data_IF_785796639683
#
_entry.id   IF_785796639683
#
_cell.length_a   1.000
_cell.length_b   1.000
_cell.length_c   1.000
_cell.angle_alpha   90.00
_cell.angle_beta   90.00
_cell.angle_gamma   90.00
#
_symmetry.space_group_name_H-M   'P 1'
#
loop_
_entity.id
_entity.type
_entity.pdbx_description
1 polymer ?
#
# COMPACT_ATOMS: atom_id res chain seq x y z
N UNK A 1 -57.16 -23.95 3.22
CA UNK A 1 -56.39 -23.99 2.29
C UNK A 1 -55.74 -22.25 2.30
N UNK A 2 -54.34 -22.60 3.28
CA UNK A 2 -53.62 -21.97 3.11
C UNK A 2 -52.00 -22.12 2.82
N UNK A 3 -51.48 -21.75 1.68
CA UNK A 3 -50.45 -22.28 1.22
C UNK A 3 -49.40 -22.04 2.38
N UNK A 4 -48.65 -23.03 2.26
CA UNK A 4 -47.25 -22.93 3.04
C UNK A 4 -46.33 -22.49 1.90
N UNK A 5 -45.82 -21.23 1.90
CA UNK A 5 -44.88 -20.50 1.56
C UNK A 5 -43.53 -20.98 2.08
N UNK A 6 -42.68 -21.51 1.15
CA UNK A 6 -41.69 -22.19 1.29
C UNK A 6 -40.45 -20.84 1.70
N UNK A 7 -40.14 -20.82 2.58
CA UNK A 7 -38.64 -20.33 3.51
C UNK A 7 -37.58 -20.65 2.73
N UNK A 8 -37.53 -20.27 1.57
CA UNK A 8 -36.42 -19.88 0.66
C UNK A 8 -34.88 -19.16 1.62
N UNK A 9 -34.07 -20.16 2.15
CA UNK A 9 -32.83 -19.71 2.06
C UNK A 9 -32.84 -18.25 3.57
N UNK A 10 -32.73 -18.62 4.46
CA UNK A 10 -32.30 -17.42 5.31
C UNK A 10 -31.03 -17.47 5.89
N UNK A 11 -30.37 -16.32 5.31
CA UNK A 11 -29.09 -16.37 5.47
C UNK A 11 -28.87 -15.68 6.98
N UNK A 12 -28.46 -16.65 7.39
CA UNK A 12 -28.08 -16.78 9.33
C UNK A 12 -27.11 -15.77 8.83
N UNK A 13 -27.11 -14.60 9.27
CA UNK A 13 -25.48 -13.99 9.81
C UNK A 13 -25.74 -13.71 11.11
N UNK A 14 -24.21 -14.79 11.60
CA UNK A 14 -24.02 -14.62 12.93
C UNK A 14 -23.19 -13.92 13.32
N UNK A 15 -23.83 -12.78 14.24
CA UNK A 15 -23.08 -11.55 14.49
C UNK A 15 -22.61 -11.94 16.16
N UNK A 16 -21.37 -10.90 16.30
CA UNK A 16 -20.48 -10.90 17.48
C UNK A 16 -20.27 -10.21 18.14
N UNK A 17 -20.45 -9.63 19.70
CA UNK A 17 -20.01 -9.07 20.54
C UNK A 17 -18.60 -8.88 21.62
N UNK A 18 -17.80 -7.85 21.93
CA UNK A 18 -16.90 -8.03 22.83
C UNK A 18 -17.18 -7.77 24.12
N UNK A 19 -16.58 -8.65 24.87
CA UNK A 19 -17.14 -8.70 26.40
C UNK A 19 -15.65 -9.03 27.28
N UNK A 20 -15.49 -8.51 28.21
CA UNK A 20 -14.91 -9.13 28.95
C UNK A 20 -15.44 -9.93 30.09
N UNK A 21 -14.72 -10.78 30.75
CA UNK A 21 -15.57 -11.65 31.27
C UNK A 21 -13.93 -12.46 32.44
N UNK A 22 -14.63 -13.11 33.59
CA UNK A 22 -13.75 -13.26 34.50
C UNK A 22 -13.82 -15.10 34.77
N UNK A 23 -12.55 -15.77 34.81
CA UNK A 23 -12.45 -17.24 34.47
C UNK A 23 -12.88 -17.71 36.36
N UNK A 24 -13.02 -18.59 36.05
CA UNK A 24 -12.86 -19.27 38.01
C UNK A 24 -11.78 -18.73 38.95
N UNK A 25 -10.62 -18.72 38.18
CA UNK A 25 -9.71 -18.17 39.58
C UNK A 25 -9.30 -16.69 38.90
N UNK A 26 -10.54 -15.72 38.61
CA UNK A 26 -10.48 -14.17 38.72
C UNK A 26 -9.54 -13.83 37.52
N UNK A 27 -8.83 -14.86 36.62
CA UNK A 27 -8.39 -13.88 35.67
C UNK A 27 -9.17 -13.16 34.58
N UNK A 28 -8.83 -11.96 34.38
CA UNK A 28 -9.81 -11.37 33.09
C UNK A 28 -9.08 -11.26 31.84
N UNK A 29 -10.60 -11.86 31.19
CA UNK A 29 -10.02 -12.09 29.60
C UNK A 29 -11.39 -11.62 28.47
N UNK A 30 -10.68 -10.83 27.47
CA UNK A 30 -11.76 -10.11 26.87
C UNK A 30 -11.61 -11.06 25.29
N UNK A 31 -13.07 -11.73 25.00
CA UNK A 31 -13.28 -12.70 24.19
C UNK A 31 -14.77 -11.81 23.14
N UNK A 32 -14.58 -12.87 22.16
CA UNK A 32 -16.14 -12.10 21.79
C UNK A 32 -16.76 -13.21 21.59
N UNK A 33 -17.87 -13.23 21.77
CA UNK A 33 -19.19 -14.62 21.78
C UNK A 33 -20.58 -14.09 20.86
N UNK A 34 -21.56 -14.58 20.67
CA UNK A 34 -23.13 -13.85 20.17
C UNK A 34 -23.41 -13.34 21.03
N UNK A 35 -24.17 -12.31 20.80
CA UNK A 35 -25.01 -10.76 21.57
C UNK A 35 -25.82 -12.02 22.61
N UNK A 36 -26.71 -12.82 21.81
CA UNK A 36 -28.01 -13.75 22.66
C UNK A 36 -26.77 -14.92 24.03
N UNK A 37 -25.50 -14.81 23.74
CA UNK A 37 -24.63 -16.08 24.21
C UNK A 37 -24.16 -15.54 25.25
N UNK A 38 -24.46 -13.98 25.27
CA UNK A 38 -22.97 -12.86 26.64
C UNK A 38 -23.08 -13.81 28.05
N UNK A 39 -24.31 -14.03 28.58
CA UNK A 39 -24.74 -14.58 29.83
C UNK A 39 -24.58 -15.72 29.98
N UNK A 40 -24.36 -16.42 28.75
CA UNK A 40 -24.09 -18.10 28.91
C UNK A 40 -22.69 -17.93 28.96
N UNK A 41 -21.91 -17.36 28.16
CA UNK A 41 -20.25 -17.29 28.12
C UNK A 41 -19.67 -17.30 29.02
N UNK A 42 -20.05 -15.91 29.70
CA UNK A 42 -19.38 -15.20 31.15
C UNK A 42 -19.78 -16.36 32.11
N UNK A 43 -20.92 -16.97 32.16
CA UNK A 43 -20.88 -18.41 33.27
C UNK A 43 -20.37 -19.46 33.23
N UNK A 44 -19.76 -19.69 31.50
CA UNK A 44 -18.76 -20.71 31.34
C UNK A 44 -17.69 -20.21 32.51
N UNK A 45 -17.14 -18.81 31.48
CA UNK A 45 -16.31 -18.77 32.33
C UNK A 45 -15.36 -18.80 33.46
N UNK A 46 -16.52 -17.97 34.14
CA UNK A 46 -16.68 -18.89 35.70
C UNK A 46 -17.10 -19.31 36.29
N UNK A 47 -17.14 -20.61 36.00
CA UNK A 47 -17.91 -21.94 36.64
C UNK A 47 -17.17 -23.15 35.97
N UNK A 48 -16.76 -22.88 34.91
CA UNK A 48 -16.18 -24.15 34.20
C UNK A 48 -14.55 -23.60 33.46
N UNK A 49 -14.09 -22.55 33.57
CA UNK A 49 -12.70 -22.48 33.39
C UNK A 49 -12.26 -21.52 34.44
N UNK A 50 -11.50 -22.33 34.84
CA UNK A 50 -10.11 -22.26 36.14
C UNK A 50 -9.37 -20.73 35.36
N UNK A 51 -8.25 -21.48 34.86
CA UNK A 51 -7.44 -19.87 33.98
C UNK A 51 -7.38 -20.21 32.36
N UNK A 52 -7.12 -19.45 31.66
CA UNK A 52 -7.27 -19.52 30.41
C UNK A 52 -5.53 -19.60 30.01
N UNK A 53 -4.93 -20.62 29.45
CA UNK A 53 -3.75 -20.91 29.27
C UNK A 53 -3.56 -21.05 27.84
N UNK A 54 -3.18 -18.93 27.54
CA UNK A 54 -3.01 -18.77 26.31
C UNK A 54 -1.61 -19.68 25.99
N UNK A 55 -1.63 -20.55 24.39
CA UNK A 55 -0.50 -21.13 23.99
C UNK A 55 0.68 -19.83 23.80
N UNK A 56 1.65 -20.65 24.48
CA UNK A 56 3.00 -19.47 24.61
C UNK A 56 3.46 -18.08 24.34
N UNK A 57 2.31 -17.52 24.89
CA UNK A 57 1.94 -15.89 24.52
C UNK A 57 3.46 -15.43 25.80
N UNK A 58 4.04 -14.56 25.30
CA UNK A 58 4.52 -14.07 26.22
C UNK A 58 4.11 -12.59 26.28
N UNK A 59 4.72 -11.79 27.19
CA UNK A 59 4.35 -10.38 26.68
C UNK A 59 5.35 -9.44 25.88
N UNK A 60 5.40 -8.74 25.47
CA UNK A 60 7.09 -7.88 25.44
C UNK A 60 7.32 -7.51 26.74
N UNK A 61 8.65 -7.92 26.92
CA UNK A 61 9.46 -7.12 27.37
C UNK A 61 9.94 -5.90 27.67
N UNK A 62 9.55 -4.86 28.43
CA UNK A 62 9.80 -3.68 28.40
C UNK A 62 9.57 -2.41 29.28
N UNK A 63 9.99 -1.35 29.03
CA UNK A 63 9.99 -0.27 30.19
C UNK A 63 8.43 0.67 30.27
N UNK A 64 7.97 0.25 28.39
CA UNK A 64 6.79 1.35 28.50
C UNK A 64 5.65 1.00 29.28
N UNK A 65 3.97 1.11 29.46
CA UNK A 65 2.89 0.75 29.52
C UNK A 65 2.08 -0.08 28.90
N UNK A 66 2.65 -0.18 27.34
CA UNK A 66 1.32 -1.16 26.49
C UNK A 66 2.87 -2.46 25.96
N UNK A 67 2.26 -3.21 27.12
CA UNK A 67 2.44 -4.50 26.18
C UNK A 67 1.70 -5.61 25.38
N UNK A 68 1.76 -5.46 24.47
CA UNK A 68 1.35 -6.96 23.42
C UNK A 68 1.68 -8.34 23.86
N UNK A 69 1.05 -9.02 23.41
CA UNK A 69 1.06 -10.39 23.62
C UNK A 69 1.66 -10.89 22.28
N UNK A 70 2.93 -11.92 21.88
CA UNK A 70 3.24 -12.56 21.12
C UNK A 70 3.67 -13.95 21.48
N UNK A 71 4.03 -14.84 20.26
CA UNK A 71 4.48 -16.08 20.44
C UNK A 71 5.99 -16.11 20.51
N UNK A 72 6.75 -14.24 19.82
CA UNK A 72 8.04 -14.03 19.77
C UNK A 72 9.15 -13.72 21.13
N UNK A 73 10.17 -14.10 21.25
CA UNK A 73 11.18 -13.37 22.06
C UNK A 73 11.50 -11.84 21.54
N UNK A 74 10.32 -10.95 22.44
CA UNK A 74 10.86 -9.29 22.06
C UNK A 74 11.10 -8.46 23.00
N UNK A 75 12.26 -8.20 22.98
CA UNK A 75 13.34 -7.10 23.85
C UNK A 75 12.85 -5.62 23.10
N UNK A 76 11.79 -4.79 23.98
CA UNK A 76 11.36 -3.60 24.09
C UNK A 76 12.51 -2.43 24.14
N UNK A 77 13.54 -1.67 23.19
CA UNK A 77 14.17 -0.87 23.40
C UNK A 77 14.12 0.51 24.02
N UNK A 78 13.20 0.92 23.31
CA UNK A 78 12.55 2.41 23.03
C UNK A 78 11.41 1.89 23.09
N UNK A 79 10.39 3.26 23.64
CA UNK A 79 8.78 3.39 23.90
C UNK A 79 8.48 4.87 23.87
N UNK A 80 7.22 4.76 23.15
CA UNK A 80 6.62 6.30 23.89
C UNK A 80 4.81 6.45 22.93
N UNK A 81 4.29 6.74 23.91
CA UNK A 81 3.09 6.75 23.76
C UNK A 81 1.96 7.78 24.71
N UNK A 82 0.65 7.38 23.90
CA UNK A 82 -0.67 8.13 24.50
C UNK A 82 -1.33 7.54 24.21
N UNK A 83 -2.39 8.38 22.85
CA UNK A 83 -3.59 7.89 22.19
C UNK A 83 -2.96 6.78 21.11
N UNK A 84 -1.72 7.05 20.81
CA UNK A 84 -0.98 5.79 19.82
C UNK A 84 0.22 5.95 20.13
N UNK A 85 1.12 5.09 19.41
CA UNK A 85 2.42 4.77 19.95
C UNK A 85 3.70 4.45 19.01
N UNK A 86 4.92 4.47 19.93
CA UNK A 86 5.80 3.68 18.78
C UNK A 86 6.75 2.96 19.66
N UNK A 87 7.55 2.29 19.44
CA UNK A 87 8.67 1.01 19.95
C UNK A 87 9.40 0.92 19.05
N UNK A 88 10.88 0.56 19.78
CA UNK A 88 11.93 -0.12 19.30
C UNK A 88 11.82 -1.67 19.55
N UNK A 89 12.34 -2.67 18.42
CA UNK A 89 11.62 -3.90 18.88
C UNK A 89 12.91 -4.96 18.44
N UNK A 90 13.99 -5.92 19.45
CA UNK A 90 14.52 -6.44 19.13
C UNK A 90 13.42 -7.86 19.13
N UNK A 91 13.21 -8.58 18.11
CA UNK A 91 12.55 -9.91 18.21
C UNK A 91 13.82 -10.94 17.76
N UNK A 92 14.22 -12.20 19.19
CA UNK A 92 15.33 -12.84 18.61
C UNK A 92 14.50 -14.20 17.99
N UNK A 93 15.66 -14.91 17.11
CA UNK A 93 15.35 -15.84 16.20
C UNK A 93 14.05 -15.40 15.21
N UNK A 94 14.14 -14.28 14.36
CA UNK A 94 13.09 -14.11 13.95
C UNK A 94 13.26 -14.94 12.34
N UNK A 95 11.93 -15.39 11.60
CA UNK A 95 11.65 -16.24 10.27
C UNK A 95 12.46 -15.58 9.71
N UNK A 96 13.27 -16.82 8.71
CA UNK A 96 14.47 -16.56 8.13
C UNK A 96 14.93 -15.60 6.97
N UNK A 97 13.40 -14.82 6.58
CA UNK A 97 13.52 -13.72 5.94
C UNK A 97 12.97 -12.98 6.24
N UNK A 98 12.88 -12.39 7.50
CA UNK A 98 12.38 -11.40 8.10
C UNK A 98 13.87 -10.92 9.18
N UNK A 99 13.67 -9.16 9.37
CA UNK A 99 14.49 -8.90 10.55
C UNK A 99 13.94 -8.65 11.81
N UNK A 100 14.88 -8.67 13.01
CA UNK A 100 14.35 -8.94 14.18
C UNK A 100 14.27 -6.96 14.80
N UNK A 101 14.99 -6.59 13.91
CA UNK A 101 14.85 -5.04 14.59
C UNK A 101 13.97 -4.13 13.88
N UNK A 102 13.07 -3.79 14.86
CA UNK A 102 11.56 -3.48 13.78
C UNK A 102 11.34 -1.84 15.08
N UNK A 103 11.31 -0.74 13.86
CA UNK A 103 10.48 0.14 14.79
C UNK A 103 8.88 0.09 14.59
N UNK A 104 8.25 -0.11 15.23
CA UNK A 104 6.64 -0.23 14.96
C UNK A 104 5.54 1.07 15.18
N UNK A 105 4.72 1.80 14.90
CA UNK A 105 4.00 2.77 14.78
C UNK A 105 2.82 3.00 14.83
N UNK A 106 2.13 2.86 15.53
CA UNK A 106 0.67 2.71 15.89
C UNK A 106 -0.19 4.25 15.73
N UNK A 107 -0.80 4.67 15.17
CA UNK A 107 -1.53 5.74 15.02
C UNK A 107 -3.13 5.58 15.09
N UNK A 108 -3.53 6.31 16.30
CA UNK A 108 -5.35 6.10 15.90
C UNK A 108 -5.69 7.31 15.00
N UNK A 109 -6.63 6.43 13.98
CA UNK A 109 -7.28 7.31 12.52
C UNK A 109 -6.24 8.03 11.50
N UNK A 110 -4.91 7.08 11.76
CA UNK A 110 -4.28 7.40 10.70
C UNK A 110 -3.69 6.34 9.62
N UNK A 111 -2.68 6.00 10.40
CA UNK A 111 -1.92 4.40 9.45
C UNK A 111 -1.26 3.74 10.74
N UNK A 112 -1.19 2.42 10.92
CA UNK A 112 -0.51 1.60 11.63
C UNK A 112 0.81 1.00 10.80
N UNK A 113 2.17 1.28 10.90
CA UNK A 113 3.00 0.81 9.89
C UNK A 113 4.47 0.07 11.06
N UNK A 114 5.17 -0.73 10.20
CA UNK A 114 6.63 -0.86 11.07
C UNK A 114 7.47 -1.03 9.93
N UNK A 115 8.54 -0.45 10.06
CA UNK A 115 10.06 -0.65 9.34
C UNK A 115 10.95 -1.63 9.79
N UNK A 116 11.83 -2.26 9.37
CA UNK A 116 12.83 -3.29 9.49
C UNK A 116 13.93 -2.48 9.01
N UNK A 117 15.07 -2.88 10.08
CA UNK A 117 15.94 -2.36 10.06
C UNK A 117 17.52 -3.63 9.93
N UNK A 118 18.33 -3.03 9.47
CA UNK A 118 19.76 -4.37 9.44
C UNK A 118 20.58 -4.15 11.18
N UNK A 119 19.99 -3.24 11.64
CA UNK A 119 20.51 -2.75 12.96
C UNK A 119 19.93 -2.18 14.42
N UNK A 120 20.14 -2.79 15.52
CA UNK A 120 18.90 -2.57 16.81
C UNK A 120 20.15 -0.37 17.01
N UNK A 121 20.99 -0.42 16.77
CA UNK A 121 21.37 0.74 17.15
C UNK A 121 20.98 1.98 15.89
N UNK A 122 20.83 1.56 14.25
CA UNK A 122 19.99 2.31 13.76
C UNK A 122 18.69 3.07 13.68
N UNK A 123 17.69 1.97 14.39
CA UNK A 123 16.61 1.82 14.63
C UNK A 123 16.56 3.10 15.88
N UNK A 124 16.98 2.63 17.04
CA UNK A 124 17.39 3.71 17.89
C UNK A 124 17.54 4.86 17.52
N UNK A 125 18.76 5.38 17.31
CA UNK A 125 18.74 6.81 16.61
C UNK A 125 18.08 7.38 15.80
N UNK A 126 16.65 6.25 14.94
CA UNK A 126 15.99 6.97 13.98
C UNK A 126 14.99 7.27 15.21
N UNK A 127 14.50 6.46 16.05
CA UNK A 127 13.57 6.78 17.14
C UNK A 127 14.49 7.97 18.05
N UNK A 128 14.97 7.98 18.50
CA UNK A 128 15.44 9.02 19.24
C UNK A 128 15.96 10.43 18.14
N UNK A 129 15.94 10.59 16.97
CA UNK A 129 15.93 11.40 16.36
C UNK A 129 14.61 12.07 15.39
N UNK A 130 13.71 11.49 15.78
CA UNK A 130 12.54 11.77 14.82
C UNK A 130 11.31 10.96 15.66
N UNK A 131 11.15 10.88 16.59
CA UNK A 131 10.02 10.64 17.70
C UNK A 131 9.21 11.62 18.13
N UNK A 132 7.86 12.27 17.51
CA UNK A 132 7.19 13.76 17.73
C UNK A 132 7.19 14.19 16.18
N UNK A 133 7.96 13.84 14.86
CA UNK A 133 8.08 14.29 13.77
C UNK A 133 7.82 13.47 12.78
N UNK A 134 7.71 11.61 13.31
CA UNK A 134 7.20 11.21 11.86
C UNK A 134 5.81 11.41 11.02
N UNK A 135 5.86 13.00 10.19
CA UNK A 135 5.07 13.14 9.20
C UNK A 135 4.95 12.22 7.62
N UNK A 136 5.85 11.46 7.49
CA UNK A 136 6.11 11.12 6.58
C UNK A 136 7.45 9.81 6.21
N UNK A 137 6.66 8.47 5.59
CA UNK A 137 7.11 7.36 5.04
C UNK A 137 8.06 7.77 4.11
N UNK A 138 8.02 8.60 3.40
CA UNK A 138 8.93 8.93 2.37
C UNK A 138 10.91 9.81 3.20
N UNK A 139 10.65 9.33 4.38
CA UNK A 139 12.34 10.34 5.03
C UNK A 139 12.69 8.60 5.39
N UNK A 140 12.16 7.40 5.67
CA UNK A 140 12.59 6.47 5.72
C UNK A 140 13.77 5.61 5.07
N UNK A 141 13.00 5.66 3.62
CA UNK A 141 13.83 4.94 2.42
C UNK A 141 15.16 5.53 1.99
N UNK A 142 15.59 6.98 2.85
CA UNK A 142 16.95 7.52 2.77
C UNK A 142 17.85 7.34 4.06
N UNK A 143 17.39 6.51 4.88
CA UNK A 143 18.26 6.06 6.16
C UNK A 143 19.02 4.78 6.13
N UNK A 144 20.62 5.21 6.31
CA UNK A 144 21.32 4.13 6.45
C UNK A 144 20.82 2.76 7.45
N UNK A 145 20.73 1.72 6.87
CA UNK A 145 20.39 0.41 7.96
C UNK A 145 18.72 0.06 7.38
N UNK A 146 17.88 1.12 7.31
CA UNK A 146 16.85 0.97 6.63
C UNK A 146 16.33 -0.31 5.51
N UNK A 147 15.63 -0.82 5.76
CA UNK A 147 15.85 -2.18 4.36
C UNK A 147 13.93 -2.39 4.35
N UNK A 148 13.12 -2.06 4.87
CA UNK A 148 11.29 -1.68 4.30
C UNK A 148 10.40 -1.06 5.03
N UNK A 149 9.62 -0.57 4.82
CA UNK A 149 8.37 -0.17 5.51
C UNK A 149 7.45 -1.21 5.12
N UNK A 150 6.73 -1.48 5.72
CA UNK A 150 4.79 -2.01 5.69
C UNK A 150 4.01 -1.61 6.63
N UNK A 151 2.73 -1.12 5.93
CA UNK A 151 1.58 -0.79 6.30
C UNK A 151 1.03 -1.97 6.79
N UNK A 152 0.22 -1.85 8.16
CA UNK A 152 -0.47 -3.24 8.90
C UNK A 152 -1.70 -2.44 8.73
N UNK A 153 -1.52 -1.00 8.72
CA UNK A 153 -3.17 -0.23 9.07
C UNK A 153 -4.44 -1.21 10.19
N UNK A 154 -4.96 -1.93 10.31
CA UNK A 154 -5.97 -2.59 10.85
C UNK A 154 -5.59 -4.01 10.88
N UNK A 155 -4.72 -4.66 10.42
CA UNK A 155 -4.07 -6.01 10.80
C UNK A 155 -2.94 -6.25 11.80
N UNK A 156 -3.05 -7.04 12.44
CA UNK A 156 -1.75 -7.32 13.84
C UNK A 156 -0.43 -7.47 12.69
N UNK A 157 0.49 -6.74 12.62
CA UNK A 157 2.17 -7.39 12.17
C UNK A 157 2.07 -8.61 12.84
N UNK A 158 2.63 -9.22 12.12
CA UNK A 158 3.38 -10.95 12.19
C UNK A 158 4.12 -10.56 13.40
N UNK A 159 4.91 -10.05 14.16
CA UNK A 159 5.98 -10.30 15.07
C UNK A 159 5.05 -10.06 16.49
N UNK A 160 3.17 -10.01 16.60
CA UNK A 160 2.85 -9.92 17.07
C UNK A 160 1.70 -11.13 17.14
N UNK A 161 1.69 -11.94 16.36
CA UNK A 161 1.06 -13.39 16.01
C UNK A 161 1.37 -14.35 17.89
N UNK A 162 0.22 -14.56 18.33
CA UNK A 162 -0.20 -15.42 19.37
C UNK A 162 -0.30 -16.88 19.35
N UNK A 163 0.47 -17.85 19.81
CA UNK A 163 -0.15 -19.24 20.11
C UNK A 163 0.38 -19.82 18.41
N UNK A 164 -0.56 -20.66 17.68
CA UNK A 164 -0.36 -21.14 16.56
C UNK A 164 -1.36 -20.45 15.66
N UNK A 165 -1.28 -18.85 15.78
CA UNK A 165 -1.66 -18.30 14.40
C UNK A 165 -0.93 -17.95 12.97
N UNK A 166 -1.56 -18.56 11.93
CA UNK A 166 -0.52 -18.85 10.08
C UNK A 166 -0.46 -17.20 10.37
N UNK A 167 0.82 -17.09 9.50
CA UNK A 167 1.23 -15.63 9.20
C UNK A 167 0.95 -15.84 7.73
N UNK A 168 0.37 -14.90 7.31
CA UNK A 168 0.22 -14.75 5.75
C UNK A 168 1.04 -13.35 5.38
N UNK A 169 2.35 -13.29 4.39
CA UNK A 169 2.60 -12.20 4.67
C UNK A 169 3.66 -11.66 5.53
N UNK A 170 3.24 -10.11 6.11
CA UNK A 170 3.36 -9.41 7.00
C UNK A 170 2.82 -9.39 8.19
N UNK A 171 1.62 -10.09 8.12
CA UNK A 171 0.43 -10.42 9.43
C UNK A 171 0.10 -11.78 9.93
N UNK A 172 -0.12 -11.31 11.28
CA UNK A 172 -0.82 -12.37 11.70
C UNK A 172 -2.33 -12.17 11.11
N UNK A 173 -2.80 -13.70 10.57
CA UNK A 173 -4.00 -14.23 9.90
C UNK A 173 -4.95 -14.07 11.03
N UNK A 174 -6.37 -12.80 10.39
CA UNK A 174 -7.01 -12.10 11.94
C UNK A 174 -7.87 -13.01 11.98
N UNK A 175 -8.08 -13.74 13.35
CA UNK A 175 -9.05 -13.93 14.00
C UNK A 175 -10.56 -13.90 14.14
N UNK A 176 -11.42 -14.90 14.44
CA UNK A 176 -12.77 -14.53 14.38
C UNK A 176 -12.90 -14.35 12.58
N UNK A 177 -13.09 -14.33 12.13
CA UNK A 177 -13.22 -14.05 10.94
C UNK A 177 -14.91 -15.23 10.36
N UNK A 178 -15.49 -14.73 9.65
CA UNK A 178 -16.58 -15.74 9.22
C UNK A 178 -16.47 -16.00 7.63
N UNK A 179 -17.10 -17.18 7.66
CA UNK A 179 -17.57 -17.86 6.15
C UNK A 179 -18.44 -16.88 5.37
N UNK A 180 -18.09 -15.50 4.78
CA UNK A 180 -19.23 -14.70 4.22
C UNK A 180 -19.35 -15.22 3.00
N UNK A 181 -20.28 -15.87 2.38
CA UNK A 181 -20.46 -15.86 1.17
C UNK A 181 -20.44 -15.70 -0.25
N UNK A 182 -19.35 -14.11 0.21
CA UNK A 182 -18.96 -13.02 -0.70
C UNK A 182 -17.79 -12.71 -0.83
N UNK A 183 -17.30 -12.41 0.49
CA UNK A 183 -15.62 -11.85 1.28
C UNK A 183 -15.10 -12.87 1.14
N UNK A 184 -14.51 -14.34 0.59
CA UNK A 184 -13.93 -15.61 0.78
C UNK A 184 -12.69 -15.17 0.82
N UNK A 185 -11.66 -15.53 1.68
CA UNK A 185 -10.07 -15.84 1.61
C UNK A 185 -9.42 -16.21 0.10
N UNK A 186 -8.63 -15.40 0.07
CA UNK A 186 -7.97 -15.43 -1.31
C UNK A 186 -8.98 -15.08 -2.66
N UNK A 187 -10.30 -14.98 -2.77
CA UNK A 187 -11.20 -14.38 -3.86
C UNK A 187 -10.61 -12.68 -3.61
N UNK A 188 -10.42 -12.22 -4.96
CA UNK A 188 -9.96 -10.62 -5.28
C UNK A 188 -10.86 -10.18 -6.20
N UNK A 189 -10.74 -9.04 -5.41
CA UNK A 189 -11.98 -8.23 -5.47
C UNK A 189 -10.98 -6.38 -6.26
N UNK A 190 -11.76 -5.84 -7.27
CA UNK A 190 -11.82 -4.30 -7.34
C UNK A 190 -12.38 -3.48 -6.12
N UNK A 191 -11.12 -2.79 -5.27
CA UNK A 191 -11.35 -2.51 -4.28
C UNK A 191 -10.88 -0.80 -4.39
N UNK A 192 -11.51 0.12 -4.27
CA UNK A 192 -11.43 2.04 -4.35
C UNK A 192 -10.28 2.23 -3.19
N UNK A 193 -9.20 2.44 -3.34
CA UNK A 193 -8.22 2.86 -2.62
C UNK A 193 -8.51 4.41 -1.80
N UNK A 194 -8.89 4.96 -1.08
CA UNK A 194 -9.20 5.94 -0.55
C UNK A 194 -8.01 7.05 -0.07
N UNK A 195 -6.65 6.46 -0.59
CA UNK A 195 -5.23 7.03 -0.60
C UNK A 195 -5.30 7.52 -1.25
N UNK A 196 -4.94 6.96 -2.66
CA UNK A 196 -4.16 6.55 -3.88
C UNK A 196 -5.46 7.02 -4.82
N UNK A 197 -7.04 7.39 -4.36
CA UNK A 197 -7.74 7.51 -5.07
C UNK A 197 -8.19 6.67 -6.55
N UNK A 198 -7.34 5.52 -6.87
CA UNK A 198 -7.86 5.00 -7.62
C UNK A 198 -7.87 3.32 -7.02
N UNK A 199 -8.58 2.45 -8.10
CA UNK A 199 -9.39 1.06 -7.81
C UNK A 199 -8.00 0.55 -7.78
N UNK A 200 -7.87 -0.64 -7.55
CA UNK A 200 -6.86 -1.32 -7.19
C UNK A 200 -7.22 -2.71 -6.97
N UNK A 201 -6.30 -3.96 -7.37
CA UNK A 201 -7.22 -5.71 -6.82
C UNK A 201 -6.24 -5.67 -6.02
N UNK A 202 -7.32 -6.17 -5.11
CA UNK A 202 -6.91 -6.58 -3.76
C UNK A 202 -7.38 -8.26 -3.69
N UNK A 203 -6.51 -9.10 -2.55
CA UNK A 203 -7.18 -10.35 -2.29
C UNK A 203 -7.41 -10.36 -0.75
N UNK A 204 -8.83 -10.82 -0.66
CA UNK A 204 -9.80 -10.94 0.39
C UNK A 204 -8.92 -11.18 1.59
N UNK A 205 -8.58 -11.51 2.49
CA UNK A 205 -8.48 -12.00 3.67
C UNK A 205 -9.64 -12.75 4.66
N UNK A 206 -10.71 -12.34 4.59
CA UNK A 206 -12.31 -12.37 4.77
C UNK A 206 -12.66 -11.29 5.77
N UNK A 207 -14.06 -11.84 6.37
CA UNK A 207 -15.00 -10.60 6.72
C UNK A 207 -15.36 -10.91 8.22
N UNK A 208 -15.66 -9.96 9.01
CA UNK A 208 -16.09 -9.70 10.22
C UNK A 208 -17.60 -9.23 10.17
N UNK A 209 -18.47 -9.44 10.72
CA UNK A 209 -19.59 -8.58 10.79
C UNK A 209 -19.99 -8.40 12.46
N UNK A 210 -19.90 -6.89 12.38
CA UNK A 210 -20.41 -6.84 13.99
C UNK A 210 -22.04 -6.03 13.94
N UNK A 211 -22.62 -6.13 15.03
CA UNK A 211 -23.95 -5.38 15.28
C UNK A 211 -23.66 -3.93 16.44
N UNK A 212 -24.27 -3.47 15.37
CA UNK A 212 -24.38 -2.00 15.95
C UNK A 212 -25.85 -1.85 16.67
N UNK A 213 -26.55 -1.88 18.14
CA UNK A 213 -27.19 -0.94 18.42
C UNK A 213 -27.38 0.32 18.07
N UNK A 214 -27.91 0.89 17.59
CA UNK A 214 -28.07 2.57 17.54
C UNK A 214 -28.26 2.94 18.96
N UNK A 215 -27.47 3.69 19.58
CA UNK A 215 -28.06 4.54 21.17
C UNK A 215 -29.17 4.94 21.50
N UNK A 216 -29.64 6.35 20.26
CA UNK A 216 -30.76 6.98 20.46
C UNK A 216 -32.12 5.58 20.33
N UNK A 217 -32.07 4.49 19.13
CA UNK A 217 -32.75 3.73 19.17
C UNK A 217 -32.80 2.45 19.30
N UNK A 218 -32.41 1.69 20.79
CA UNK A 218 -31.92 0.11 20.54
C UNK A 218 -32.74 -0.71 20.18
N UNK A 219 -33.96 -0.47 18.90
CA UNK A 219 -34.60 -1.62 18.48
C UNK A 219 -33.78 -1.45 17.01
N UNK A 220 -32.92 -0.44 16.62
CA UNK A 220 -32.78 -0.34 15.65
C UNK A 220 -30.56 -0.55 15.37
N UNK A 221 -31.19 -1.95 14.86
CA UNK A 221 -30.18 -2.94 14.77
C UNK A 221 -29.26 -2.87 13.15
N UNK A 222 -27.87 -1.99 13.21
CA UNK A 222 -26.86 -2.15 12.13
C UNK A 222 -25.97 -2.86 12.01
N UNK A 223 -25.85 -3.68 10.95
CA UNK A 223 -24.80 -4.54 10.65
C UNK A 223 -23.37 -3.87 10.08
N UNK A 224 -22.74 -4.25 10.23
CA UNK A 224 -21.33 -3.55 9.76
C UNK A 224 -20.49 -4.53 9.32
N UNK A 225 -19.56 -4.38 8.28
CA UNK A 225 -19.14 -5.50 7.67
C UNK A 225 -17.72 -4.69 7.44
N UNK A 226 -16.48 -5.77 8.27
CA UNK A 226 -15.31 -5.13 8.18
C UNK A 226 -14.81 -6.23 6.99
N UNK A 227 -14.21 -6.01 5.60
CA UNK A 227 -13.36 -7.01 5.09
C UNK A 227 -12.07 -6.73 5.17
N UNK A 228 -10.96 -7.26 5.31
CA UNK A 228 -9.36 -7.36 5.49
C UNK A 228 -9.09 -7.78 3.83
N UNK A 229 -8.12 -7.08 3.73
CA UNK A 229 -7.56 -7.30 2.51
C UNK A 229 -5.90 -7.36 2.55
N UNK A 230 -5.54 -7.95 1.82
CA UNK A 230 -3.99 -8.43 1.81
C UNK A 230 -2.99 -7.49 1.83
N UNK A 231 -3.20 -6.32 1.99
CA UNK A 231 -2.44 -4.95 1.86
C UNK A 231 -2.50 -4.69 3.36
N UNK A 232 -3.47 -4.96 4.10
CA UNK A 232 -3.44 -4.58 5.64
C UNK A 232 -4.55 -3.33 5.71
N UNK A 233 -4.86 -3.31 4.12
CA UNK A 233 -6.82 -2.14 4.72
C UNK A 233 -7.93 -2.65 4.89
N UNK A 234 -8.85 -2.45 5.17
CA UNK A 234 -9.86 -2.35 5.56
C UNK A 234 -11.34 -2.16 4.87
N UNK A 235 -11.96 -2.55 4.57
CA UNK A 235 -13.29 -1.90 3.97
C UNK A 235 -14.07 -1.72 4.62
N UNK A 236 -15.19 -0.75 5.36
CA UNK A 236 -15.86 -0.54 6.82
C UNK A 236 -17.47 -0.54 5.65
N UNK A 237 -18.14 -1.54 5.68
CA UNK A 237 -19.42 -1.54 4.95
C UNK A 237 -20.31 -0.84 5.61
N UNK A 238 -20.50 -0.34 6.94
CA UNK A 238 -21.35 0.63 7.78
C UNK A 238 -21.71 2.35 6.90
N UNK A 239 -20.63 2.65 6.27
CA UNK A 239 -21.04 3.58 5.05
C UNK A 239 -21.81 3.72 4.01
N UNK A 240 -22.80 3.74 4.09
CA UNK A 240 -23.81 3.51 3.32
C UNK A 240 -23.47 4.41 2.15
N UNK A 241 -22.47 5.43 2.10
CA UNK A 241 -22.06 6.81 0.99
C UNK A 241 -21.14 6.17 0.56
N UNK A 242 -20.01 4.25 0.46
CA UNK A 242 -19.61 4.25 -0.53
C UNK A 242 -19.82 4.28 -2.10
N UNK A 243 -19.51 5.10 -2.80
CA UNK A 243 -19.70 4.95 -4.33
C UNK A 243 -19.28 4.27 -4.92
N UNK A 244 -18.56 2.86 -4.17
CA UNK A 244 -17.58 2.22 -5.16
C UNK A 244 -17.06 1.25 -4.20
N UNK A 245 -18.34 0.08 -3.90
CA UNK A 245 -18.34 -1.07 -2.91
C UNK A 245 -17.26 -2.20 -3.70
N UNK A 246 -16.90 -2.67 -3.33
CA UNK A 246 -15.92 -3.53 -3.31
C UNK A 246 -16.49 -4.93 -3.94
N UNK A 247 -15.76 -5.50 -5.34
CA UNK A 247 -16.67 -6.28 -6.21
C UNK A 247 -15.50 -7.09 -6.80
N UNK A 248 -16.45 -8.37 -6.96
CA UNK A 248 -15.41 -9.50 -7.11
C UNK A 248 -14.89 -8.92 -8.34
N UNK A 249 -13.84 -9.57 -8.63
CA UNK A 249 -12.67 -9.36 -10.16
C UNK A 249 -13.48 -10.74 -11.00
N UNK A 250 -13.70 -10.25 -12.10
CA UNK A 250 -14.13 -10.81 -13.51
C UNK A 250 -12.95 -11.38 -14.12
N UNK A 251 -12.96 -12.92 -14.95
CA UNK A 251 -11.70 -13.50 -15.07
C UNK A 251 -10.80 -12.74 -15.54
N UNK A 252 -11.44 -11.87 -16.68
CA UNK A 252 -11.01 -10.55 -17.72
C UNK A 252 -10.81 -9.93 -17.45
N UNK A 253 -10.33 -9.27 -15.87
CA UNK A 253 -10.52 -7.97 -15.66
C UNK A 253 -9.12 -7.63 -14.45
N UNK A 254 -8.78 -9.23 -14.41
CA UNK A 254 -7.44 -8.94 -13.27
C UNK A 254 -6.36 -7.92 -14.22
N UNK A 255 -5.97 -8.10 -15.65
CA UNK A 255 -4.45 -7.48 -16.07
C UNK A 255 -5.54 -6.30 -16.37
N UNK A 256 -6.56 -5.93 -16.58
CA UNK A 256 -7.20 -4.40 -17.15
C UNK A 256 -6.35 -3.16 -15.64
N UNK A 257 -6.86 -3.73 -14.69
CA UNK A 257 -7.24 -2.91 -13.33
C UNK A 257 -5.35 -3.16 -13.10
N UNK A 258 -4.47 -3.77 -13.11
CA UNK A 258 -3.15 -3.94 -13.05
C UNK A 258 -2.51 -3.14 -13.95
N UNK A 259 -2.94 -3.22 -14.90
CA UNK A 259 -2.51 -2.14 -16.08
C UNK A 259 -2.72 -0.88 -15.97
N UNK A 260 -4.12 -0.25 -15.65
CA UNK A 260 -4.85 1.01 -15.09
C UNK A 260 -3.89 1.82 -13.98
N UNK A 261 -3.68 0.78 -12.89
CA UNK A 261 -3.01 0.94 -11.74
C UNK A 261 -1.72 1.19 -11.94
N UNK A 262 -0.99 0.63 -12.97
CA UNK A 262 0.70 1.08 -13.45
C UNK A 262 0.58 2.09 -14.27
N UNK A 263 -0.24 2.24 -15.11
CA UNK A 263 -0.17 3.69 -15.92
C UNK A 263 -0.54 4.77 -14.78
N UNK A 264 -1.52 4.75 -13.92
CA UNK A 264 -1.52 6.06 -13.13
C UNK A 264 -0.27 6.00 -11.85
N UNK A 265 0.29 5.18 -12.03
CA UNK A 265 1.64 5.07 -10.98
C UNK A 265 3.14 6.04 -12.20
N UNK A 266 2.49 5.32 -13.66
CA UNK A 266 3.48 6.10 -14.28
C UNK A 266 3.34 7.24 -14.63
N UNK A 267 1.67 7.83 -14.61
CA UNK A 267 1.57 9.85 -14.86
C UNK A 267 1.85 10.71 -13.84
N UNK A 268 2.02 9.77 -12.39
CA UNK A 268 2.16 10.40 -11.06
C UNK A 268 3.89 10.62 -10.79
N UNK A 269 4.93 9.66 -11.87
CA UNK A 269 5.99 9.77 -11.39
C UNK A 269 6.29 8.54 -10.64
N UNK A 270 5.73 7.90 -9.87
CA UNK A 270 6.25 6.80 -9.20
C UNK A 270 6.64 5.67 -10.23
N UNK A 271 6.46 5.50 -11.11
CA UNK A 271 7.05 4.90 -12.29
C UNK A 271 7.46 5.57 -13.38
N UNK A 272 8.53 4.79 -14.10
CA UNK A 272 9.22 5.52 -15.35
C UNK A 272 8.75 4.80 -16.39
N UNK A 273 8.83 3.17 -16.00
CA UNK A 273 7.93 2.70 -17.04
C UNK A 273 6.57 1.41 -16.68
N UNK A 274 5.89 0.66 -17.52
CA UNK A 274 5.47 -0.60 -16.95
C UNK A 274 5.72 -1.59 -18.17
N UNK A 275 5.02 -2.71 -17.63
CA UNK A 275 4.72 -4.14 -18.67
C UNK A 275 3.57 -4.90 -18.24
N UNK A 276 2.83 -5.46 -18.84
CA UNK A 276 1.67 -6.05 -18.37
C UNK A 276 1.67 -7.34 -19.11
N UNK A 277 2.02 -8.54 -19.21
CA UNK A 277 1.77 -9.57 -19.93
C UNK A 277 0.48 -10.46 -19.90
N UNK A 278 -0.18 -10.50 -21.47
CA UNK A 278 -2.00 -10.89 -21.50
C UNK A 278 -1.60 -12.36 -21.02
N UNK A 279 -2.77 -13.21 -21.31
CA UNK A 279 -2.79 -14.77 -20.75
C UNK A 279 -2.26 -15.26 -22.27
N UNK A 280 -2.49 -14.57 -23.60
CA UNK A 280 -2.45 -14.90 -24.67
C UNK A 280 -0.76 -14.77 -24.79
N UNK A 281 -0.13 -14.53 -24.06
CA UNK A 281 1.46 -13.87 -24.27
C UNK A 281 1.76 -12.71 -24.63
N UNK A 282 1.01 -11.82 -25.78
CA UNK A 282 1.12 -10.62 -25.84
C UNK A 282 1.52 -9.52 -24.72
N UNK A 283 2.21 -8.39 -25.14
CA UNK A 283 2.62 -7.69 -23.76
C UNK A 283 2.00 -5.88 -24.02
N UNK A 284 1.61 -5.37 -23.04
CA UNK A 284 1.73 -4.34 -22.81
C UNK A 284 1.89 -3.35 -22.27
N UNK A 285 3.25 -2.69 -22.89
CA UNK A 285 4.19 -1.78 -22.28
C UNK A 285 3.81 -0.14 -22.63
N UNK A 286 4.52 0.48 -21.52
CA UNK A 286 4.36 2.37 -21.26
C UNK A 286 5.66 2.68 -20.46
N UNK A 287 6.36 3.63 -21.24
CA UNK A 287 7.39 4.15 -20.57
C UNK A 287 7.61 5.76 -20.74
N UNK A 288 7.71 6.56 -19.79
CA UNK A 288 8.06 7.96 -20.13
C UNK A 288 9.16 8.34 -20.77
N UNK A 289 8.99 8.86 -22.38
CA UNK A 289 10.05 9.19 -22.60
C UNK A 289 10.49 10.93 -22.10
N UNK A 290 11.29 11.09 -21.69
CA UNK A 290 11.77 12.27 -20.94
C UNK A 290 12.27 13.21 -22.26
N UNK A 291 11.73 14.24 -22.23
CA UNK A 291 11.76 15.76 -23.15
C UNK A 291 13.03 15.82 -23.68
N UNK A 292 13.23 15.19 -24.95
CA UNK A 292 14.35 15.48 -26.02
C UNK A 292 14.79 16.95 -25.84
N UNK A 293 16.18 16.98 -25.35
CA UNK A 293 16.86 18.51 -25.17
C UNK A 293 17.12 19.25 -26.21
N UNK A 294 17.57 18.18 -27.44
CA UNK A 294 17.64 18.88 -29.18
C UNK A 294 16.22 19.34 -29.34
N UNK A 295 16.40 20.56 -30.10
CA UNK A 295 14.89 21.30 -30.38
C UNK A 295 14.39 20.79 -32.09
N UNK A 296 13.84 20.29 -31.63
CA UNK A 296 12.75 19.71 -33.11
C UNK A 296 11.91 20.71 -33.71
N UNK A 297 11.46 21.26 -33.47
CA UNK A 297 10.65 22.92 -33.35
C UNK A 297 10.85 23.33 -34.81
N UNK A 298 9.68 23.35 -35.77
CA UNK A 298 10.44 24.51 -36.86
C UNK A 298 10.81 25.92 -36.05
N UNK A 299 10.68 26.90 -36.74
CA UNK A 299 11.22 28.15 -36.37
C UNK A 299 12.65 28.58 -36.38
N UNK A 300 13.14 29.83 -36.00
CA UNK A 300 13.85 30.58 -35.93
C UNK A 300 14.99 30.54 -34.75
N UNK A 301 16.11 29.56 -34.84
CA UNK A 301 17.47 29.42 -33.41
C UNK A 301 18.59 30.22 -33.88
N UNK A 302 18.61 30.52 -32.66
CA UNK A 302 20.33 31.52 -32.20
C UNK A 302 21.00 30.39 -32.07
N UNK A 303 21.83 30.18 -32.51
CA UNK A 303 23.48 29.00 -32.61
C UNK A 303 24.54 29.63 -32.46
N UNK A 304 25.29 28.89 -31.61
CA UNK A 304 26.74 29.45 -31.38
C UNK A 304 27.20 28.10 -31.61
N UNK A 305 28.46 28.18 -32.52
CA UNK A 305 28.86 26.56 -33.80
C UNK A 305 30.46 27.00 -33.38
N UNK A 306 30.75 26.16 -32.62
CA UNK A 306 32.35 25.89 -32.21
C UNK A 306 32.79 24.93 -33.68
N UNK A 307 33.76 25.28 -34.39
CA UNK A 307 34.33 24.10 -35.54
C UNK A 307 36.09 23.91 -35.43
N UNK A 308 36.19 23.10 -35.88
CA UNK A 308 37.16 22.38 -35.45
C UNK A 308 38.63 23.64 -35.86
N UNK A 309 39.52 24.26 -34.60
CA UNK A 309 40.46 24.60 -34.52
C UNK A 309 39.92 26.13 -33.56
N UNK A 310 38.85 25.54 -32.28
CA UNK A 310 38.33 26.61 -31.47
C UNK A 310 37.78 28.08 -32.58
N UNK A 311 37.67 28.16 -33.96
CA UNK A 311 36.94 29.03 -34.35
C UNK A 311 35.25 29.24 -33.88
N UNK A 312 34.79 30.44 -33.47
CA UNK A 312 33.49 30.51 -32.75
C UNK A 312 32.45 31.11 -33.75
N UNK A 313 31.32 30.66 -34.42
CA UNK A 313 30.43 31.59 -35.07
C UNK A 313 29.43 31.48 -34.53
N UNK A 314 28.34 32.37 -34.52
CA UNK A 314 27.44 32.95 -34.01
C UNK A 314 26.40 33.47 -35.03
N UNK A 315 25.30 32.81 -35.02
CA UNK A 315 24.28 33.67 -35.92
C UNK A 315 23.12 32.86 -35.99
N UNK A 316 22.07 33.11 -36.60
CA UNK A 316 20.56 32.32 -36.61
C UNK A 316 20.65 31.26 -37.87
N UNK A 317 19.83 30.25 -37.34
CA UNK A 317 19.15 29.37 -38.59
C UNK A 317 17.45 29.34 -38.64
N UNK A 318 16.62 29.49 -39.59
CA UNK A 318 15.37 29.18 -40.13
C UNK A 318 15.52 27.27 -40.09
N UNK A 319 14.83 26.84 -39.01
CA UNK A 319 14.67 25.55 -39.16
C UNK A 319 13.26 24.95 -39.44
N UNK A 320 13.06 24.19 -40.58
CA UNK A 320 12.48 23.29 -40.68
C UNK A 320 12.97 21.80 -40.72
N UNK A 321 12.23 20.90 -39.77
CA UNK A 321 12.47 19.57 -39.73
C UNK A 321 12.24 18.84 -40.83
N UNK A 322 13.47 17.91 -40.97
CA UNK A 322 12.93 17.24 -42.24
C UNK A 322 13.10 15.45 -41.74
N UNK A 323 13.13 14.49 -42.42
CA UNK A 323 13.81 13.35 -41.74
C UNK A 323 14.81 12.82 -41.74
N UNK A 324 15.56 13.62 -42.72
CA UNK A 324 17.69 13.23 -42.48
C UNK A 324 18.26 14.09 -41.51
N UNK A 325 17.47 15.35 -40.96
CA UNK A 325 17.49 16.44 -39.80
C UNK A 325 16.65 16.72 -39.37
N UNK A 326 16.40 15.71 -38.01
CA UNK A 326 15.01 15.99 -37.36
C UNK A 326 15.08 16.74 -36.41
N UNK A 327 16.42 17.46 -35.90
CA UNK A 327 16.99 18.10 -34.94
C UNK A 327 17.77 19.33 -35.62
N UNK A 328 17.55 20.55 -35.06
CA UNK A 328 18.75 21.94 -35.61
C UNK A 328 20.12 21.55 -35.42
N UNK A 329 20.35 21.03 -34.19
CA UNK A 329 22.00 20.68 -34.09
C UNK A 329 22.57 19.77 -35.20
N UNK A 330 21.96 18.39 -35.75
CA UNK A 330 21.98 17.48 -36.76
C UNK A 330 21.77 18.52 -37.99
N UNK A 331 21.05 19.34 -38.37
CA UNK A 331 20.84 20.05 -39.17
C UNK A 331 22.03 20.91 -39.37
N UNK A 332 22.67 21.45 -38.71
CA UNK A 332 23.76 22.39 -38.87
C UNK A 332 25.00 22.10 -39.17
N UNK A 333 24.97 20.67 -38.19
CA UNK A 333 26.35 19.41 -38.72
C UNK A 333 26.25 19.39 -39.86
N UNK A 334 25.02 18.76 -40.68
CA UNK A 334 24.84 18.60 -42.04
C UNK A 334 25.48 19.34 -42.85
N UNK A 335 25.00 20.61 -42.79
CA UNK A 335 25.31 21.41 -43.73
C UNK A 335 26.92 21.96 -43.55
N UNK A 336 27.33 21.88 -42.49
CA UNK A 336 29.48 22.43 -42.54
C UNK A 336 29.90 21.40 -42.86
N UNK A 337 29.32 19.88 -42.95
CA UNK A 337 30.40 18.93 -43.29
C UNK A 337 30.00 18.57 -44.91
N UNK A 338 28.72 19.16 -45.27
CA UNK A 338 28.42 19.36 -47.11
C UNK A 338 29.60 20.41 -47.34
N UNK A 339 29.96 21.55 -46.79
CA UNK A 339 30.91 22.39 -46.82
C UNK A 339 32.38 22.26 -46.15
N UNK A 340 32.63 20.92 -46.12
CA UNK A 340 34.14 20.66 -45.85
C UNK A 340 34.89 21.09 -44.41
N UNK A 341 33.83 21.39 -43.67
CA UNK A 341 33.90 22.61 -42.61
C UNK A 341 33.95 21.03 -41.24
N UNK A 342 34.48 20.50 -40.09
CA UNK A 342 34.78 19.76 -39.09
C UNK A 342 33.64 20.62 -38.17
N UNK A 343 32.81 20.98 -37.42
CA UNK A 343 32.16 20.96 -36.51
C UNK A 343 32.45 20.13 -35.19
N UNK A 344 32.37 21.19 -34.02
CA UNK A 344 33.00 20.18 -32.79
C UNK A 344 31.95 20.46 -31.82
N UNK A 345 31.33 21.83 -31.98
CA UNK A 345 30.10 21.68 -31.30
C UNK A 345 29.23 22.80 -31.78
N UNK A 346 27.34 22.44 -30.98
CA UNK A 346 26.47 23.66 -31.61
C UNK A 346 25.74 23.46 -30.29
N UNK A 347 25.68 24.71 -29.87
CA UNK A 347 25.05 25.72 -29.08
C UNK A 347 23.71 26.05 -29.01
N UNK A 348 23.03 26.11 -28.59
CA UNK A 348 21.19 26.79 -29.14
C UNK A 348 21.34 27.43 -27.81
N UNK A 349 21.36 29.01 -28.31
CA UNK A 349 21.73 29.98 -27.33
C UNK A 349 20.11 30.73 -27.26
N UNK A 350 18.99 30.64 -28.06
CA UNK A 350 17.44 31.37 -28.09
C UNK A 350 17.02 30.73 -28.73
N UNK A 351 15.66 30.94 -29.21
CA UNK A 351 14.87 30.45 -30.37
C UNK A 351 13.80 30.75 -30.14
N UNK A 352 12.43 31.65 -31.43
CA UNK A 352 11.59 31.75 -31.79
C UNK A 352 10.48 30.97 -32.24
N UNK A 353 10.10 29.44 -31.68
CA UNK A 353 9.55 28.51 -32.43
C UNK A 353 8.14 27.89 -32.56
N UNK A 354 7.44 27.49 -33.22
CA UNK A 354 6.29 27.64 -33.38
C UNK A 354 5.98 26.00 -32.30
N UNK A 355 5.37 26.41 -31.35
CA UNK A 355 5.40 25.52 -30.29
C UNK A 355 3.67 24.95 -30.39
N UNK A 356 4.32 23.63 -31.17
CA UNK A 356 3.21 22.13 -31.18
C UNK A 356 3.21 22.41 -29.36
N UNK A 357 1.43 22.68 -28.96
CA UNK A 357 1.44 22.07 -27.72
C UNK A 357 2.24 20.74 -26.67
N UNK A 358 1.84 20.08 -26.06
CA UNK A 358 2.58 19.20 -25.31
C UNK A 358 2.19 17.76 -26.26
N UNK A 359 3.14 17.18 -27.10
CA UNK A 359 2.93 16.10 -27.67
C UNK A 359 3.40 14.62 -26.89
N UNK A 360 2.40 14.51 -25.61
CA UNK A 360 2.41 12.99 -25.25
C UNK A 360 2.59 11.63 -26.38
N UNK A 361 3.79 11.57 -26.04
CA UNK A 361 4.32 10.14 -26.87
C UNK A 361 2.86 9.09 -27.19
N UNK A 362 2.36 8.52 -27.64
CA UNK A 362 0.90 7.36 -27.73
C UNK A 362 1.28 6.15 -26.68
N UNK A 363 0.54 5.23 -26.44
CA UNK A 363 0.68 4.32 -26.25
C UNK A 363 0.44 3.67 -27.73
N UNK A 364 1.60 2.20 -28.09
CA UNK A 364 1.59 1.72 -28.88
C UNK A 364 1.08 0.35 -28.71
N UNK A 365 0.23 -0.50 -29.65
CA UNK A 365 0.55 -1.71 -29.79
C UNK A 365 1.48 -2.48 -30.41
N UNK A 366 2.09 -3.35 -30.35
CA UNK A 366 2.83 -4.35 -30.95
C UNK A 366 2.08 -5.49 -31.64
N UNK A 367 1.58 -5.71 -32.84
CA UNK A 367 1.17 -6.74 -32.40
C UNK A 367 2.07 -8.29 -33.04
#
# INVERSE_FOLDING_TARGET
MEEKIKTEGRVVFTSWTNIEVKTGEGQIVSLSCRPDEVEKVKEFFHSKVCNVISPETRKVKGEGGFHQYTRYDINQHRYAGGRGYIEVLEIKNPPENRCGFIINEYKPYDRSFFTEWKKIEDAITVFDSRWGSCDNDKTFPKMDGFKRLVYCNELTPWFYAVGEEEIIGDYAFPQGLQDDLVYRVGKKFVVYDQVDKISKIKSCMGARVFLSKDANNPHRISHHRFVYWDDGSVYDGSYNYDKHPPRPVNENEEWITKAIGDFYRLLSGQKTSFSVKFTNGDEFAGKIKPASKSPCAAGRYNLRVTIKGGEILEGYVDFKPKPEAPDIVKAVVVNYEKKGIKVEKVEVTSGNVERGGKKWAGVFYQP
#
